data_IF_466563288101
#
_entry.id   IF_466563288101
#
_cell.length_a   1.000
_cell.length_b   1.000
_cell.length_c   1.000
_cell.angle_alpha   90.00
_cell.angle_beta   90.00
_cell.angle_gamma   90.00
#
_symmetry.space_group_name_H-M   'P 1'
#
loop_
_entity.id
_entity.type
_entity.pdbx_description
1 polymer ?
#
# COMPACT_ATOMS: atom_id res chain seq x y z
N UNK A 1 -0.80 14.24 -4.37
CA UNK A 1 -2.16 13.19 -3.55
C UNK A 1 -1.25 12.80 -2.74
N UNK A 2 -1.07 13.13 -1.37
CA UNK A 2 -0.26 11.89 -0.88
C UNK A 2 -0.91 11.04 0.24
N UNK A 3 -1.16 9.38 -0.06
CA UNK A 3 -1.42 8.28 0.29
C UNK A 3 -0.61 7.72 1.78
N UNK A 4 -1.28 7.44 2.49
CA UNK A 4 -0.86 6.77 3.64
C UNK A 4 -0.69 5.42 3.73
N UNK A 5 0.26 4.33 3.08
CA UNK A 5 0.24 2.86 3.29
C UNK A 5 0.14 1.85 4.20
N UNK A 6 -1.02 1.44 4.55
CA UNK A 6 -0.72 0.40 5.84
C UNK A 6 0.13 -0.53 5.05
N UNK A 7 0.82 -1.19 6.72
CA UNK A 7 1.56 -2.67 6.42
C UNK A 7 0.86 -4.13 6.05
N UNK A 8 -0.57 -3.80 6.06
CA UNK A 8 -1.30 -4.96 5.38
C UNK A 8 -1.20 -4.97 3.57
N UNK A 9 -0.57 -3.73 2.94
CA UNK A 9 -0.77 -3.15 1.87
C UNK A 9 1.15 -3.82 1.48
N UNK A 10 1.99 -3.74 2.38
CA UNK A 10 3.30 -3.58 1.89
C UNK A 10 3.72 -4.91 2.31
N UNK A 11 2.82 -5.42 2.70
CA UNK A 11 3.84 -6.94 3.54
C UNK A 11 3.41 -7.90 1.93
N UNK A 12 2.13 -8.26 1.21
CA UNK A 12 2.34 -8.72 0.24
C UNK A 12 3.10 -8.70 -1.06
N UNK A 13 4.42 -9.45 -1.46
CA UNK A 13 4.66 -8.85 -2.36
C UNK A 13 4.54 -8.40 -3.92
N UNK A 14 3.31 -9.28 -4.37
CA UNK A 14 2.92 -8.76 -6.21
C UNK A 14 1.90 -7.20 -5.49
N UNK A 15 1.40 -7.09 -4.31
CA UNK A 15 0.33 -5.89 -4.10
C UNK A 15 1.59 -4.76 -3.84
N UNK A 16 2.75 -4.68 -2.63
CA UNK A 16 3.65 -4.38 -2.96
C UNK A 16 4.36 -3.59 -3.96
N UNK A 17 4.32 -4.16 -5.15
CA UNK A 17 5.20 -3.69 -6.17
C UNK A 17 4.78 -3.43 -6.70
N UNK A 18 3.28 -3.22 -6.99
CA UNK A 18 2.65 -2.65 -8.07
C UNK A 18 1.97 -1.32 -7.22
N UNK A 19 2.14 -0.87 -6.27
CA UNK A 19 1.34 -0.29 -5.42
C UNK A 19 2.78 1.01 -5.73
N UNK A 20 3.97 0.60 -5.43
CA UNK A 20 5.16 1.30 -5.16
C UNK A 20 5.27 1.38 -6.52
N UNK A 21 5.87 0.40 -7.56
CA UNK A 21 5.75 1.23 -9.14
C UNK A 21 5.14 2.24 -9.31
N UNK A 22 3.43 2.23 -8.83
CA UNK A 22 2.51 3.03 -9.15
C UNK A 22 2.97 4.63 -8.81
N UNK A 23 3.35 4.19 -7.66
CA UNK A 23 4.39 5.68 -6.88
C UNK A 23 5.38 6.34 -7.55
N UNK A 24 6.12 5.38 -8.04
CA UNK A 24 7.48 5.65 -8.42
C UNK A 24 6.90 6.43 -10.39
N UNK A 25 6.46 6.21 -10.94
CA UNK A 25 5.74 6.69 -12.12
C UNK A 25 5.10 8.37 -11.34
N UNK A 26 5.10 8.45 -10.62
CA UNK A 26 4.31 9.99 -9.94
C UNK A 26 2.94 9.69 -9.59
N UNK A 27 2.21 9.16 -9.88
CA UNK A 27 0.74 8.85 -10.03
C UNK A 27 0.17 9.15 -8.51
N UNK A 28 1.33 9.49 -7.62
CA UNK A 28 0.74 10.30 -5.81
C UNK A 28 2.13 9.62 -5.05
N UNK A 29 2.30 10.31 -3.44
CA UNK A 29 3.42 10.49 -2.72
C UNK A 29 3.12 9.46 -1.77
N UNK A 30 3.67 8.44 -1.99
CA UNK A 30 4.17 7.33 -0.82
C UNK A 30 4.40 8.18 0.67
N UNK A 31 3.50 7.55 1.52
CA UNK A 31 4.02 7.72 3.14
C UNK A 31 3.67 6.29 3.90
N UNK A 32 4.72 6.48 4.95
CA UNK A 32 4.73 5.14 5.92
C UNK A 32 4.89 5.95 7.42
N UNK A 33 5.05 5.44 8.12
CA UNK A 33 5.37 5.37 9.51
C UNK A 33 6.81 4.37 9.63
N UNK A 34 7.58 4.64 10.87
CA UNK A 34 8.50 3.27 11.12
C UNK A 34 7.80 2.15 12.13
N UNK A 35 6.94 2.57 12.62
CA UNK A 35 5.73 1.85 13.22
C UNK A 35 4.99 0.66 12.59
N UNK A 36 4.82 1.18 11.11
CA UNK A 36 4.38 0.42 10.23
C UNK A 36 5.37 -0.28 9.09
N UNK A 37 6.67 0.08 9.24
CA UNK A 37 7.82 -0.77 8.39
C UNK A 37 7.96 -2.16 9.72
N UNK A 38 7.78 -1.66 10.67
CA UNK A 38 8.10 -2.48 12.19
C UNK A 38 7.12 -4.01 12.31
N UNK A 39 5.50 -3.09 11.99
CA UNK A 39 4.67 -4.17 11.68
C UNK A 39 5.06 -5.28 10.70
N UNK A 40 5.41 -5.05 9.03
CA UNK A 40 5.75 -5.61 7.89
C UNK A 40 7.33 -6.03 8.31
N UNK A 41 8.06 -5.97 9.22
CA UNK A 41 8.92 -6.62 9.87
C UNK A 41 8.50 -7.71 10.22
N UNK A 42 7.94 -7.96 11.72
CA UNK A 42 7.32 -8.68 12.37
C UNK A 42 6.27 -9.66 11.26
N UNK A 43 5.74 -9.51 10.71
CA UNK A 43 4.94 -9.99 9.38
C UNK A 43 5.81 -11.29 8.69
N UNK A 44 6.38 -10.11 8.59
CA UNK A 44 8.36 -11.52 7.33
C UNK A 44 9.04 -12.14 8.56
N UNK A 45 8.93 -11.98 9.95
CA UNK A 45 10.06 -13.08 10.66
C UNK A 45 8.76 -14.23 10.93
N UNK A 46 7.93 -13.82 10.81
CA UNK A 46 7.01 -15.49 10.91
C UNK A 46 7.10 -15.98 9.82
N UNK A 47 7.26 -15.86 8.87
CA UNK A 47 7.46 -16.51 7.80
C UNK A 47 8.77 -17.18 7.30
N UNK A 48 10.07 -16.69 8.17
CA UNK A 48 11.38 -16.85 8.09
C UNK A 48 11.85 -15.59 6.60
N UNK A 49 11.02 -14.40 6.18
CA UNK A 49 11.52 -13.97 5.34
C UNK A 49 11.99 -12.25 5.78
N UNK A 50 12.95 -12.45 7.40
CA UNK A 50 13.25 -11.47 7.88
C UNK A 50 14.60 -10.26 7.36
N UNK A 51 15.39 -10.88 6.31
CA UNK A 51 16.11 -10.53 5.62
C UNK A 51 15.60 -9.75 4.37
N UNK A 52 14.87 -10.67 3.65
CA UNK A 52 14.27 -10.07 2.43
C UNK A 52 13.39 -8.70 2.49
N UNK A 53 12.81 -8.68 4.00
CA UNK A 53 11.88 -7.34 4.85
C UNK A 53 12.91 -6.18 4.47
N UNK A 54 14.16 -6.46 5.00
CA UNK A 54 15.11 -5.60 5.39
C UNK A 54 15.62 -4.91 4.36
N UNK A 55 15.93 -5.58 3.34
CA UNK A 55 16.28 -5.24 2.10
C UNK A 55 15.36 -4.38 1.62
N UNK A 56 13.86 -4.99 1.36
CA UNK A 56 13.14 -4.19 1.02
C UNK A 56 12.91 -2.32 1.02
N UNK A 57 12.67 -2.89 2.90
CA UNK A 57 12.60 -1.60 3.32
C UNK A 57 14.14 -0.52 3.51
N UNK A 58 14.51 -1.07 3.25
CA UNK A 58 16.13 -0.24 2.92
C UNK A 58 16.21 0.43 1.76
N UNK A 59 16.10 -0.50 0.76
CA UNK A 59 15.55 0.30 -0.42
C UNK A 59 14.63 1.29 -0.78
N UNK A 60 12.98 0.65 -0.24
CA UNK A 60 12.04 1.88 -0.08
C UNK A 60 12.44 3.44 0.37
N UNK A 61 13.17 3.36 1.17
CA UNK A 61 13.66 4.24 2.18
C UNK A 61 14.99 5.50 1.22
N UNK A 62 15.31 4.26 0.30
CA UNK A 62 16.53 5.13 -0.49
C UNK A 62 15.53 5.58 -1.83
N UNK A 63 14.56 4.95 -1.98
CA UNK A 63 13.71 5.44 -3.17
C UNK A 63 12.68 6.57 -3.09
N UNK A 64 12.30 6.08 -1.70
CA UNK A 64 11.49 7.56 -1.21
C UNK A 64 11.67 8.25 0.33
N UNK A 65 12.66 9.10 -0.15
CA UNK A 65 13.39 10.02 1.15
C UNK A 65 12.18 10.43 1.95
N UNK A 66 11.02 11.40 1.52
CA UNK A 66 10.40 12.03 1.71
C UNK A 66 9.26 10.96 2.66
N UNK A 67 9.26 9.65 2.06
CA UNK A 67 7.88 9.25 2.55
C UNK A 67 8.00 8.93 3.92
N UNK A 68 8.99 9.24 4.85
CA UNK A 68 8.65 8.51 6.16
C UNK A 68 7.97 9.68 7.01
N UNK A 69 6.68 9.54 7.70
CA UNK A 69 5.80 10.06 8.35
C UNK A 69 6.41 9.86 10.00
N UNK A 70 6.21 10.88 11.50
CA UNK A 70 6.18 10.49 12.65
C UNK A 70 4.62 10.91 12.78
N UNK A 71 4.14 10.31 13.68
CA UNK A 71 3.13 10.81 14.49
C UNK A 71 3.02 11.06 15.64
N UNK A 72 2.69 11.73 16.40
CA UNK A 72 2.57 12.70 17.85
C UNK A 72 2.09 11.91 19.19
N UNK A 73 2.25 11.99 20.34
CA UNK A 73 1.36 11.15 21.43
C UNK A 73 0.11 12.34 20.99
N UNK A 74 -0.03 13.52 21.19
CA UNK A 74 -1.04 13.79 21.34
C UNK A 74 -2.42 13.74 19.93
N UNK A 75 -1.70 13.22 18.62
CA UNK A 75 -2.70 12.61 17.50
C UNK A 75 -3.11 11.50 17.91
N UNK A 76 -2.01 10.68 18.28
CA UNK A 76 -2.83 8.95 19.02
C UNK A 76 -3.87 9.46 20.57
N UNK A 77 -3.40 10.15 21.08
CA UNK A 77 -4.39 10.50 22.22
C UNK A 77 -5.59 10.81 22.54
N UNK A 78 -5.93 11.78 20.88
CA UNK A 78 -7.38 11.80 20.89
C UNK A 78 -7.94 11.00 19.18
N UNK A 79 -7.20 10.02 19.04
CA UNK A 79 -8.02 8.98 18.60
C UNK A 79 -8.79 7.98 19.09
N UNK A 80 -10.00 6.91 18.69
CA UNK A 80 -10.71 6.12 18.71
C UNK A 80 -11.02 5.44 17.51
N UNK A 81 -10.43 4.06 17.77
CA UNK A 81 -10.71 3.30 16.10
C UNK A 81 -11.33 1.58 17.18
N UNK A 82 -11.99 0.58 16.55
CA UNK A 82 -12.24 -0.53 16.52
C UNK A 82 -11.30 -1.40 16.72
N UNK A 83 -9.60 -1.43 16.41
CA UNK A 83 -8.62 -1.85 17.18
C UNK A 83 -7.92 -0.83 17.37
N UNK A 84 -7.79 -0.53 18.89
CA UNK A 84 -6.30 0.08 18.98
C UNK A 84 -5.36 -0.05 18.63
N UNK A 85 -4.61 -1.04 18.10
CA UNK A 85 -3.27 -1.29 17.57
C UNK A 85 -3.26 -0.51 16.17
N UNK A 86 -4.41 -0.37 15.45
CA UNK A 86 -4.36 0.68 14.48
C UNK A 86 -4.35 2.01 14.72
N UNK A 87 -4.70 2.73 15.44
CA UNK A 87 -4.36 4.00 16.13
C UNK A 87 -2.86 4.70 15.65
N UNK A 88 -2.09 4.41 15.77
CA UNK A 88 -0.76 4.74 14.92
C UNK A 88 -0.86 5.09 13.56
N UNK A 89 -1.72 4.10 12.52
CA UNK A 89 -1.63 4.20 11.07
C UNK A 89 -2.51 5.45 10.85
N UNK A 90 -3.59 5.60 11.79
CA UNK A 90 -4.32 6.67 11.47
C UNK A 90 -3.85 8.67 12.00
N UNK A 91 -3.15 7.66 13.03
CA UNK A 91 -1.84 9.21 13.67
C UNK A 91 -1.17 9.56 12.48
N UNK A 92 -0.10 8.69 11.71
CA UNK A 92 0.66 8.87 10.91
C UNK A 92 -0.12 9.40 9.53
N UNK A 93 -1.50 8.88 9.35
CA UNK A 93 -1.54 9.73 8.25
C UNK A 93 -2.18 11.02 8.49
N UNK A 94 -2.82 11.61 9.68
CA UNK A 94 -2.45 12.61 10.37
C UNK A 94 -1.73 13.91 9.92
N UNK A 95 -0.91 13.46 10.99
CA UNK A 95 0.50 14.51 11.46
C UNK A 95 1.55 13.95 9.55
N UNK A 96 1.28 13.37 9.00
CA UNK A 96 2.01 13.11 7.41
C UNK A 96 1.11 14.12 6.36
N UNK A 97 0.02 14.65 6.88
CA UNK A 97 -0.91 15.40 5.42
C UNK A 97 -1.05 14.24 4.57
N UNK A 98 -1.71 12.80 4.95
CA UNK A 98 -2.08 11.97 3.24
C UNK A 98 -3.45 12.50 3.22
N UNK A 99 -3.93 12.55 2.28
CA UNK A 99 -5.33 12.78 1.66
C UNK A 99 -5.86 11.54 1.72
N UNK A 100 -5.09 10.47 1.44
CA UNK A 100 -5.60 8.89 1.46
C UNK A 100 -5.22 8.18 2.58
N UNK A 101 -5.95 6.89 2.95
CA UNK A 101 -5.15 5.73 3.49
C UNK A 101 -5.73 4.98 2.97
N UNK A 102 -4.54 3.94 2.91
CA UNK A 102 -4.58 2.63 1.45
C UNK A 102 -4.74 1.73 2.48
N UNK A 103 -5.40 0.51 3.03
CA UNK A 103 -5.47 -0.51 3.34
C UNK A 103 -6.44 -1.49 2.85
N UNK A 104 -6.10 -2.57 3.30
CA UNK A 104 -7.14 -3.93 3.05
C UNK A 104 -8.10 -3.97 4.29
N UNK A 105 -7.83 -3.43 5.25
CA UNK A 105 -8.34 -3.33 6.54
C UNK A 105 -9.32 -2.25 6.82
N UNK A 106 -10.21 -2.41 6.09
CA UNK A 106 -11.66 -1.11 6.22
C UNK A 106 -12.14 -1.34 6.98
N UNK A 107 -12.11 -2.33 7.75
CA UNK A 107 -13.41 -2.58 9.19
C UNK A 107 -12.80 -1.73 10.32
N UNK A 108 -11.77 -1.53 10.39
CA UNK A 108 -10.55 -0.95 11.84
C UNK A 108 -10.80 0.48 10.96
N UNK A 109 -11.23 1.35 10.44
CA UNK A 109 -11.13 2.89 10.06
C UNK A 109 -12.44 3.10 9.59
N UNK A 110 -13.31 3.56 10.47
CA UNK A 110 -14.65 3.90 10.47
C UNK A 110 -14.51 5.52 9.49
N UNK A 111 -15.37 5.63 7.98
CA UNK A 111 -15.19 6.52 7.19
C UNK A 111 -15.41 8.19 8.12
N UNK A 112 -16.45 7.72 8.85
CA UNK A 112 -16.38 9.08 9.76
C UNK A 112 -15.29 9.65 10.43
N UNK A 113 -14.81 8.71 10.99
CA UNK A 113 -13.33 9.19 11.65
C UNK A 113 -12.61 10.04 11.02
N UNK A 114 -11.94 9.36 9.74
CA UNK A 114 -10.93 9.84 9.17
C UNK A 114 -11.63 11.05 8.54
N UNK A 115 -12.92 11.17 7.86
CA UNK A 115 -13.82 12.39 7.29
C UNK A 115 -13.38 13.31 7.88
N UNK A 116 -13.20 13.37 8.84
CA UNK A 116 -13.23 14.31 10.23
C UNK A 116 -11.58 15.36 10.08
N UNK A 117 -10.82 14.41 9.79
CA UNK A 117 -8.89 14.90 9.66
C UNK A 117 -9.31 15.10 7.65
N UNK A 118 -10.12 14.85 7.03
CA UNK A 118 -9.91 14.89 5.62
C UNK A 118 -9.28 13.79 4.45
N UNK A 119 -9.59 12.64 5.54
CA UNK A 119 -8.52 11.55 5.16
C UNK A 119 -9.73 10.90 4.70
N UNK A 120 -9.26 9.92 2.94
CA UNK A 120 -10.58 8.90 2.41
C UNK A 120 -9.55 7.90 2.37
N UNK A 121 -10.88 6.74 2.92
CA UNK A 121 -10.57 5.56 2.93
C UNK A 121 -9.84 4.72 1.74
N UNK A 122 -9.38 3.99 1.68
CA UNK A 122 -9.10 3.34 -0.05
C UNK A 122 -9.03 1.61 0.24
N UNK A 123 -9.27 0.98 -0.20
CA UNK A 123 -8.88 -0.17 -0.79
C UNK A 123 -8.00 -0.39 -1.51
N UNK A 124 -6.73 -0.98 -1.86
CA UNK A 124 -5.74 -1.06 -2.83
C UNK A 124 -6.10 -1.10 -4.73
N UNK A 125 -7.49 -2.28 -4.31
CA UNK A 125 -8.36 -3.31 -5.78
C UNK A 125 -9.05 -1.30 -6.35
N UNK A 126 -9.81 -0.68 -5.53
CA UNK A 126 -10.26 0.26 -6.21
C UNK A 126 -9.45 1.73 -6.51
N UNK A 127 -8.82 1.75 -5.93
CA UNK A 127 -7.34 2.86 -5.76
C UNK A 127 -6.69 3.01 -7.11
N UNK A 128 -6.26 1.45 -6.98
CA UNK A 128 -5.15 1.09 -8.50
C UNK A 128 -6.34 1.15 -9.70
N UNK A 129 -7.80 0.34 -9.85
CA UNK A 129 -8.63 0.89 -11.14
C UNK A 129 -8.63 2.46 -11.15
N UNK A 130 -8.92 2.87 -10.49
CA UNK A 130 -8.68 4.36 -10.72
C UNK A 130 -7.98 5.19 -11.06
N UNK A 131 -6.47 4.64 -10.36
CA UNK A 131 -5.08 4.97 -11.23
C UNK A 131 -5.42 4.77 -13.04
N UNK A 132 -5.74 3.20 -13.32
CA UNK A 132 -6.00 2.77 -14.50
C UNK A 132 -6.78 3.70 -15.09
N UNK A 133 -7.71 4.22 -15.12
CA UNK A 133 -8.84 4.88 -15.49
C UNK A 133 -8.71 6.21 -15.77
N UNK A 134 -7.74 6.72 -14.92
CA UNK A 134 -6.95 8.27 -15.20
C UNK A 134 -5.55 7.99 -16.33
N UNK A 135 -4.55 7.08 -15.97
CA UNK A 135 -3.70 6.86 -17.24
C UNK A 135 -3.55 5.40 -17.09
N UNK A 136 -4.03 5.17 -18.18
CA UNK A 136 -4.17 3.56 -18.40
C UNK A 136 -2.90 3.15 -18.95
N UNK A 137 -2.08 3.83 -20.02
CA UNK A 137 -0.71 3.48 -20.63
C UNK A 137 0.34 3.31 -19.11
N UNK A 138 0.33 4.09 -18.75
CA UNK A 138 1.46 4.15 -17.20
C UNK A 138 1.20 2.83 -16.44
N UNK A 139 -0.27 2.47 -16.28
CA UNK A 139 -0.37 1.43 -15.18
C UNK A 139 -0.62 0.20 -15.70
N UNK A 140 -0.81 0.20 -17.33
CA UNK A 140 -0.12 -1.14 -18.16
C UNK A 140 1.31 -1.87 -17.87
N UNK A 141 1.67 -0.57 -18.30
CA UNK A 141 3.51 -0.39 -18.38
C UNK A 141 4.02 -1.03 -17.28
N UNK A 142 3.71 -0.36 -15.58
CA UNK A 142 3.84 -0.67 -14.33
C UNK A 142 3.03 -1.86 -14.20
N UNK A 143 2.32 -2.67 -14.74
CA UNK A 143 1.88 -4.12 -14.18
C UNK A 143 2.19 -5.43 -15.26
N UNK A 144 3.08 -4.92 -16.25
CA UNK A 144 4.07 -5.81 -16.79
C UNK A 144 5.21 -5.50 -16.42
N UNK A 145 6.01 -4.65 -15.92
CA UNK A 145 7.16 -4.55 -15.51
C UNK A 145 6.74 -5.75 -14.27
N UNK A 146 5.83 -5.29 -13.32
CA UNK A 146 5.95 -6.51 -12.13
C UNK A 146 5.51 -8.05 -12.65
N UNK A 147 4.90 -7.76 -13.52
CA UNK A 147 4.62 -9.27 -13.79
C UNK A 147 5.76 -10.04 -14.76
N UNK A 148 6.79 -9.19 -15.37
CA UNK A 148 8.08 -9.66 -15.72
C UNK A 148 8.96 -9.58 -14.99
N UNK A 149 9.29 -9.05 -13.60
CA UNK A 149 9.55 -9.17 -12.69
C UNK A 149 8.95 -10.94 -11.09
N UNK A 150 7.67 -10.60 -11.51
CA UNK A 150 7.58 -11.89 -10.55
C UNK A 150 8.25 -13.37 -11.53
N UNK A 151 7.70 -13.16 -12.88
CA UNK A 151 8.23 -13.99 -13.53
C UNK A 151 9.94 -14.76 -13.25
N UNK A 152 10.77 -13.33 -13.13
CA UNK A 152 12.30 -13.71 -13.42
C UNK A 152 12.35 -14.88 -11.41
N UNK A 153 11.63 -14.20 -10.95
CA UNK A 153 11.62 -14.85 -9.50
C UNK A 153 10.81 -16.79 -9.20
N UNK A 154 10.27 -16.85 -10.40
CA UNK A 154 9.89 -17.70 -10.46
C UNK A 154 8.10 -18.11 -10.11
N UNK A 155 7.62 -16.91 -10.08
CA UNK A 155 6.04 -16.63 -10.01
C UNK A 155 5.61 -16.83 -11.14
N UNK A 156 4.44 -18.03 -11.42
CA UNK A 156 3.73 -18.37 -12.53
C UNK A 156 2.57 -16.99 -12.74
N UNK A 157 2.62 -16.34 -14.09
CA UNK A 157 2.47 -15.22 -14.41
C UNK A 157 1.59 -15.84 -15.92
N UNK A 158 1.34 -16.80 -16.31
CA UNK A 158 0.82 -17.39 -17.56
C UNK A 158 -0.94 -16.81 -17.46
N UNK A 159 -1.45 -16.29 -16.26
CA UNK A 159 -2.73 -16.55 -15.61
C UNK A 159 -3.03 -14.81 -15.30
N UNK A 160 -2.27 -14.00 -16.01
CA UNK A 160 -2.42 -12.47 -15.14
C UNK A 160 -3.46 -12.21 -14.30
N UNK A 161 -4.42 -12.38 -14.70
CA UNK A 161 -6.28 -12.05 -14.08
C UNK A 161 -6.09 -13.02 -12.89
N UNK A 162 -5.96 -14.08 -12.79
CA UNK A 162 -5.54 -15.13 -11.72
C UNK A 162 -4.53 -14.43 -10.19
N UNK A 163 -3.36 -14.40 -10.79
CA UNK A 163 -2.42 -13.52 -10.37
C UNK A 163 -2.98 -12.26 -9.52
N UNK A 164 -3.78 -11.13 -9.81
CA UNK A 164 -3.76 -9.96 -9.82
C UNK A 164 -4.90 -10.54 -8.57
N UNK A 165 -6.08 -11.39 -9.09
CA UNK A 165 -7.00 -11.85 -7.80
C UNK A 165 -6.20 -12.30 -6.36
N UNK A 166 -5.36 -13.18 -6.55
CA UNK A 166 -4.41 -13.50 -5.37
C UNK A 166 -3.82 -12.47 -4.98
N UNK A 167 -3.46 -11.03 -5.20
CA UNK A 167 -2.93 -10.40 -4.64
C UNK A 167 -3.87 -9.05 -4.62
N UNK A 168 -5.08 -9.56 -4.08
CA UNK A 168 -6.00 -8.68 -3.67
C UNK A 168 -6.61 -7.54 -4.55
N UNK A 169 -6.56 -7.69 -5.98
CA UNK A 169 -6.76 -7.20 -6.88
C UNK A 169 -8.12 -7.48 -8.65
N UNK A 170 -8.69 -7.80 -7.35
CA UNK A 170 -9.72 -8.90 -8.96
C UNK A 170 -10.62 -7.80 -9.83
N UNK A 171 -10.55 -6.81 -9.20
CA UNK A 171 -11.60 -5.62 -10.35
C UNK A 171 -10.50 -4.83 -11.22
N UNK A 172 -8.86 -4.55 -10.86
CA UNK A 172 -7.52 -4.37 -11.41
C UNK A 172 -7.78 -5.15 -12.78
N UNK A 173 -7.41 -6.84 -12.59
CA UNK A 173 -7.13 -7.57 -13.13
C UNK A 173 -8.19 -7.85 -13.75
N UNK A 174 -9.76 -7.58 -13.62
CA UNK A 174 -10.95 -7.55 -14.38
C UNK A 174 -10.55 -6.44 -15.56
N UNK A 175 -10.14 -5.34 -15.36
CA UNK A 175 -9.99 -4.39 -16.27
C UNK A 175 -9.28 -3.94 -17.31
N UNK A 176 -8.08 -4.48 -17.13
CA UNK A 176 -6.91 -4.69 -17.55
C UNK A 176 -6.69 -5.68 -18.50
N UNK A 177 -7.07 -7.02 -17.95
CA UNK A 177 -7.21 -8.36 -18.76
C UNK A 177 -7.82 -9.17 -19.16
N UNK A 178 -9.10 -7.97 -19.27
CA UNK A 178 -10.24 -8.43 -20.23
C UNK A 178 -10.11 -9.21 -21.38
N UNK A 179 -10.43 -10.74 -21.92
CA UNK A 179 -10.35 -11.31 -22.48
C UNK A 179 -11.95 -11.87 -22.74
#
# INVERSE_FOLDING_TARGET
>A
MKVLIDACVLYPTVLREIVIATADRGLFMPLWSERILEEWRRAAEKRGETGIAEVEITALRARFPAAMVHSTAETEARLSLPDADDIHVLAAAIDGGADELLTLNLRDFPTRTLARDGIQLRAPDTFLLEQFYNDSSTLKDVLDEVLDKAAGHGIDTSHPRGLMKRARLPRLGKAVYAS
#
